data_IF_144676210309
#
_entry.id   IF_144676210309
#
_cell.length_a   1.000
_cell.length_b   1.000
_cell.length_c   1.000
_cell.angle_alpha   90.00
_cell.angle_beta   90.00
_cell.angle_gamma   90.00
#
_symmetry.space_group_name_H-M   'P 1'
#
loop_
_entity.id
_entity.type
_entity.pdbx_description
1 polymer ?
#
# COMPACT_ATOMS: atom_id res chain seq x y z
N UNK A 1 6.44 -7.54 24.50
CA UNK A 1 6.12 -7.33 23.14
C UNK A 1 4.55 -7.91 23.10
N UNK A 2 3.78 -7.07 22.73
CA UNK A 2 2.17 -7.23 22.54
C UNK A 2 2.38 -7.99 20.74
N UNK A 3 1.29 -9.03 21.01
CA UNK A 3 1.34 -10.10 19.63
C UNK A 3 0.87 -8.86 19.05
N UNK A 4 1.42 -8.81 17.54
CA UNK A 4 1.22 -8.42 16.35
C UNK A 4 0.00 -8.30 15.90
N UNK A 5 -0.83 -7.37 15.47
CA UNK A 5 -2.11 -7.19 15.11
C UNK A 5 -2.19 -8.04 13.66
N UNK A 6 -1.27 -8.69 12.95
CA UNK A 6 -0.61 -9.29 11.91
C UNK A 6 -0.90 -10.44 11.86
N UNK A 7 -0.85 -11.24 13.09
CA UNK A 7 -0.83 -12.51 13.54
C UNK A 7 -2.28 -13.48 13.24
N UNK A 8 -1.71 -14.69 12.43
CA UNK A 8 -2.90 -15.52 11.71
C UNK A 8 -3.60 -14.57 11.29
N UNK A 9 -3.02 -13.39 9.93
CA UNK A 9 -3.43 -12.92 9.17
C UNK A 9 -3.16 -13.62 7.80
N UNK A 10 -4.05 -13.69 6.69
CA UNK A 10 -3.75 -13.86 5.38
C UNK A 10 -3.24 -12.32 4.37
N UNK A 11 -2.45 -12.61 3.98
CA UNK A 11 -1.84 -11.61 2.85
C UNK A 11 -1.67 -12.09 1.91
N UNK A 12 -2.34 -11.42 0.44
CA UNK A 12 -1.94 -12.05 -1.22
C UNK A 12 -0.37 -11.09 -1.27
N UNK A 13 0.13 -11.51 -2.04
CA UNK A 13 1.48 -10.70 -2.67
C UNK A 13 1.57 -11.02 -4.26
N UNK A 14 1.66 -9.95 -5.04
CA UNK A 14 2.11 -9.99 -6.75
C UNK A 14 2.75 -9.13 -6.58
N UNK A 15 3.66 -10.00 -7.46
CA UNK A 15 4.98 -9.48 -7.82
C UNK A 15 5.40 -10.24 -8.74
N UNK A 16 6.26 -9.72 -9.86
CA UNK A 16 6.84 -10.47 -11.06
C UNK A 16 8.39 -10.80 -10.37
N UNK A 17 8.92 -10.20 -9.29
CA UNK A 17 10.32 -10.43 -8.94
C UNK A 17 10.32 -11.41 -7.49
N UNK A 18 10.81 -13.22 -8.10
CA UNK A 18 10.27 -13.82 -6.91
C UNK A 18 11.33 -13.34 -5.22
N UNK A 19 12.28 -12.52 -6.21
CA UNK A 19 13.41 -12.24 -4.73
C UNK A 19 12.36 -11.30 -3.71
N UNK A 20 11.88 -10.50 -4.49
CA UNK A 20 10.82 -9.50 -3.43
C UNK A 20 9.85 -10.19 -3.14
N UNK A 21 9.18 -11.44 -3.31
CA UNK A 21 8.40 -12.19 -2.72
C UNK A 21 8.76 -12.86 -1.32
N UNK A 22 10.13 -13.84 -1.79
CA UNK A 22 10.13 -14.42 -0.75
C UNK A 22 10.92 -13.39 0.68
N UNK A 23 11.65 -12.32 0.11
CA UNK A 23 11.90 -11.23 1.64
C UNK A 23 10.49 -10.61 2.17
N UNK A 24 9.58 -10.44 1.08
CA UNK A 24 8.31 -10.33 1.94
C UNK A 24 7.73 -11.34 3.01
N UNK A 25 8.15 -12.40 1.94
CA UNK A 25 7.37 -13.75 3.34
C UNK A 25 8.40 -14.28 4.29
N UNK A 26 9.65 -13.82 4.45
CA UNK A 26 10.81 -13.48 5.69
C UNK A 26 10.56 -12.81 6.75
N UNK A 27 9.43 -11.38 6.03
CA UNK A 27 9.20 -10.40 7.18
C UNK A 27 7.84 -10.76 7.34
N UNK A 28 7.34 -11.29 7.03
CA UNK A 28 5.48 -11.50 7.51
C UNK A 28 5.66 -13.05 8.06
N UNK A 29 6.31 -14.13 7.78
CA UNK A 29 6.49 -15.27 8.81
C UNK A 29 6.69 -15.05 10.40
N UNK A 30 7.75 -14.07 10.42
CA UNK A 30 8.36 -13.81 11.86
C UNK A 30 6.85 -13.28 12.60
N UNK A 31 6.10 -13.07 12.06
CA UNK A 31 4.68 -12.27 12.66
C UNK A 31 3.39 -13.31 12.50
N UNK A 32 3.70 -14.56 12.01
CA UNK A 32 2.43 -15.68 12.12
C UNK A 32 1.58 -15.32 10.74
N UNK A 33 1.94 -14.27 9.88
CA UNK A 33 1.08 -13.98 8.81
C UNK A 33 1.31 -15.45 7.80
N UNK A 34 0.50 -15.72 7.35
CA UNK A 34 -0.19 -16.96 5.75
C UNK A 34 0.24 -16.01 4.67
N UNK A 35 1.10 -16.16 3.84
CA UNK A 35 1.05 -15.50 2.78
C UNK A 35 0.94 -16.26 1.53
N UNK A 36 -0.20 -16.10 0.50
CA UNK A 36 0.09 -16.26 -0.77
C UNK A 36 0.58 -15.72 -1.89
N UNK A 37 1.24 -16.03 -2.67
CA UNK A 37 2.33 -15.37 -3.77
C UNK A 37 1.44 -15.58 -5.30
N UNK A 38 1.64 -14.79 -5.69
CA UNK A 38 1.51 -14.71 -7.60
C UNK A 38 2.56 -14.01 -8.31
N UNK A 39 2.73 -14.80 -8.94
CA UNK A 39 4.41 -14.25 -10.06
C UNK A 39 3.83 -13.04 -11.34
N UNK A 40 2.22 -13.53 -11.37
CA UNK A 40 1.84 -12.55 -12.62
C UNK A 40 0.14 -12.19 -12.15
N UNK A 41 -0.08 -11.22 -13.06
CA UNK A 41 -1.54 -10.90 -13.34
C UNK A 41 -2.14 -11.90 -13.30
N UNK A 42 -1.99 -12.23 -14.00
CA UNK A 42 -3.27 -14.00 -14.13
C UNK A 42 -3.19 -15.03 -13.10
N UNK A 43 -2.29 -15.02 -12.20
CA UNK A 43 -2.01 -15.46 -11.10
C UNK A 43 -2.63 -14.61 -9.49
N UNK A 44 -2.39 -13.35 -10.04
CA UNK A 44 -2.85 -12.53 -9.09
C UNK A 44 -4.81 -12.60 -9.12
N UNK A 45 -5.11 -11.98 -10.27
CA UNK A 45 -6.57 -12.35 -10.68
C UNK A 45 -7.09 -13.49 -10.00
N UNK A 46 -6.63 -14.46 -10.02
CA UNK A 46 -7.12 -16.14 -10.27
C UNK A 46 -7.36 -16.15 -8.20
N UNK A 47 -6.05 -15.88 -7.43
CA UNK A 47 -6.39 -15.68 -5.97
C UNK A 47 -7.22 -14.32 -6.00
N UNK A 48 -7.05 -13.31 -5.89
CA UNK A 48 -8.29 -12.53 -5.79
C UNK A 48 -9.68 -12.23 -6.24
N UNK A 49 -9.92 -13.91 -7.03
CA UNK A 49 -11.50 -13.93 -7.28
C UNK A 49 -11.47 -15.46 -6.72
N UNK A 50 -10.70 -16.27 -6.57
CA UNK A 50 -10.95 -17.70 -5.69
C UNK A 50 -10.67 -17.48 -3.99
N UNK A 51 -10.37 -16.60 -3.55
CA UNK A 51 -9.90 -16.13 -1.91
C UNK A 51 -10.08 -15.42 -1.25
N UNK A 52 -9.83 -15.39 0.19
CA UNK A 52 -10.09 -14.08 0.73
C UNK A 52 -8.71 -13.92 1.62
N UNK A 53 -8.65 -12.49 1.55
CA UNK A 53 -7.31 -11.78 2.44
C UNK A 53 -7.73 -10.63 3.32
N UNK A 54 -6.73 -10.66 4.13
CA UNK A 54 -7.31 -9.75 5.16
C UNK A 54 -6.49 -7.90 4.46
N UNK A 55 -5.23 -8.81 3.30
CA UNK A 55 -4.46 -7.29 3.34
C UNK A 55 -3.86 -8.05 1.70
N UNK A 56 -3.72 -7.06 0.72
CA UNK A 56 -2.78 -7.43 -0.67
C UNK A 56 -1.73 -6.43 -0.74
N UNK A 57 -0.59 -6.62 -1.15
CA UNK A 57 0.46 -5.85 -1.64
C UNK A 57 0.66 -6.32 -3.22
N UNK A 58 0.58 -5.05 -4.06
CA UNK A 58 1.21 -5.04 -5.36
C UNK A 58 2.18 -4.61 -5.90
N UNK A 59 2.74 -5.03 -6.57
CA UNK A 59 3.58 -3.95 -7.91
C UNK A 59 2.76 -3.54 -9.14
N UNK A 60 3.22 -2.38 -9.31
CA UNK A 60 2.63 -1.75 -9.94
C UNK A 60 2.84 -2.05 -11.65
N UNK A 61 4.33 -2.57 -12.27
CA UNK A 61 4.32 -2.49 -13.53
C UNK A 61 4.69 -3.93 -14.16
N UNK A 62 5.22 -4.93 -12.79
CA UNK A 62 5.53 -6.15 -13.30
C UNK A 62 4.19 -7.03 -13.82
N UNK A 63 2.95 -7.15 -12.86
CA UNK A 63 2.14 -7.45 -13.15
C UNK A 63 0.52 -6.90 -13.23
N UNK A 64 1.11 -5.46 -13.98
CA UNK A 64 -0.38 -4.92 -14.23
C UNK A 64 -1.03 -4.40 -12.88
N UNK A 65 -0.21 -3.90 -12.12
CA UNK A 65 -0.91 -3.89 -10.22
C UNK A 65 -2.12 -2.45 -10.56
N UNK A 66 -1.97 -1.79 -11.17
CA UNK A 66 -3.17 -0.88 -11.73
C UNK A 66 -4.54 -1.60 -11.87
N UNK A 67 -4.05 -2.46 -12.50
CA UNK A 67 -5.58 -3.14 -13.08
C UNK A 67 -5.85 -4.40 -11.75
N UNK A 68 -4.92 -4.82 -10.95
CA UNK A 68 -4.96 -5.88 -10.17
C UNK A 68 -5.98 -5.06 -8.63
N UNK A 69 -5.24 -3.67 -8.71
CA UNK A 69 -5.58 -3.07 -7.63
C UNK A 69 -7.51 -2.48 -7.80
N UNK A 70 -7.58 -1.93 -8.84
CA UNK A 70 -9.19 -1.92 -9.40
C UNK A 70 -9.94 -2.90 -8.84
N UNK A 71 -9.69 -4.30 -9.29
CA UNK A 71 -10.33 -5.21 -8.72
C UNK A 71 -10.26 -5.82 -7.10
N UNK A 72 -9.67 -5.97 -6.56
CA UNK A 72 -9.07 -5.91 -5.24
C UNK A 72 -10.18 -4.46 -4.39
N UNK A 73 -9.52 -3.22 -4.75
CA UNK A 73 -10.74 -2.39 -4.27
C UNK A 73 -12.46 -3.02 -4.14
N UNK A 74 -12.69 -2.81 -5.96
CA UNK A 74 -14.25 -3.20 -5.83
C UNK A 74 -14.46 -4.93 -4.72
N UNK A 75 -13.57 -6.12 -4.77
CA UNK A 75 -13.68 -6.65 -4.06
C UNK A 75 -13.41 -6.68 -2.10
N UNK A 76 -13.27 -4.81 -2.49
CA UNK A 76 -13.18 -4.37 -0.68
C UNK A 76 -11.83 -4.88 -0.04
N UNK A 77 -11.04 -5.50 -0.49
CA UNK A 77 -9.72 -6.01 -0.23
C UNK A 77 -8.94 -4.21 0.45
N UNK A 78 -8.14 -4.14 1.56
CA UNK A 78 -7.21 -3.28 1.85
C UNK A 78 -5.99 -3.43 0.93
N UNK A 79 -5.63 -2.66 -0.22
CA UNK A 79 -4.64 -2.79 -1.02
C UNK A 79 -3.00 -1.45 -0.34
N UNK A 80 -1.94 -2.54 -0.63
CA UNK A 80 -0.73 -1.88 -0.96
C UNK A 80 -0.04 -2.16 -1.82
N UNK A 81 0.29 -0.67 -2.05
CA UNK A 81 1.38 -1.14 -3.92
C UNK A 81 2.99 -0.86 -2.44
N UNK A 82 3.42 -1.70 -3.39
CA UNK A 82 4.76 -1.94 -3.38
C UNK A 82 5.82 -1.89 -4.81
N UNK A 83 6.75 -0.54 -4.63
CA UNK A 83 6.94 -0.60 -5.91
C UNK A 83 8.25 0.37 -5.88
N UNK A 84 8.99 -0.08 -7.21
CA UNK A 84 10.82 0.48 -7.07
C UNK A 84 10.29 1.21 -8.52
N UNK A 85 10.42 0.79 -9.77
CA UNK A 85 10.01 0.98 -11.15
C UNK A 85 9.16 2.18 -11.51
N UNK A 86 7.94 2.10 -10.85
CA UNK A 86 6.91 2.75 -11.26
C UNK A 86 6.95 4.33 -10.25
N UNK A 87 7.53 4.42 -9.17
CA UNK A 87 7.93 5.41 -8.70
C UNK A 87 7.89 6.89 -9.04
N UNK A 88 6.67 7.79 -8.76
CA UNK A 88 6.68 8.89 -9.37
C UNK A 88 5.02 9.61 -8.45
N UNK A 89 5.42 10.72 -8.63
CA UNK A 89 4.33 11.54 -7.81
C UNK A 89 2.75 11.14 -8.84
N UNK A 90 3.27 10.87 -10.74
CA UNK A 90 1.79 10.34 -10.56
C UNK A 90 0.81 8.95 -10.54
N UNK A 91 2.37 7.99 -10.76
CA UNK A 91 2.07 6.91 -9.87
C UNK A 91 1.44 6.97 -8.29
N UNK A 92 2.14 7.87 -7.71
CA UNK A 92 1.18 7.66 -6.32
C UNK A 92 0.27 8.67 -5.90
N UNK A 93 -0.37 9.46 -6.87
CA UNK A 93 -1.55 10.07 -7.28
C UNK A 93 -2.69 8.82 -8.09
N UNK A 94 -2.40 8.43 -8.97
CA UNK A 94 -3.20 7.21 -9.49
C UNK A 94 -3.12 6.15 -8.41
N UNK A 95 -2.41 5.79 -7.16
CA UNK A 95 -2.66 5.26 -6.20
C UNK A 95 -4.02 4.80 -5.31
N UNK A 96 -3.81 6.34 -4.93
CA UNK A 96 -4.41 7.11 -3.69
C UNK A 96 -6.42 7.17 -4.66
N UNK A 97 -6.24 7.53 -6.26
CA UNK A 97 -7.45 8.02 -6.45
C UNK A 97 -8.19 6.27 -6.72
N UNK A 98 -7.66 4.96 -7.35
CA UNK A 98 -8.08 4.02 -7.57
C UNK A 98 -8.48 3.47 -5.88
N UNK A 99 -8.23 3.86 -5.08
CA UNK A 99 -8.29 3.69 -3.69
C UNK A 99 -7.51 2.41 -2.60
N UNK A 100 -5.80 3.31 -2.72
CA UNK A 100 -5.07 2.03 -2.54
C UNK A 100 -4.92 2.37 -1.35
N UNK A 101 -4.35 1.79 0.46
CA UNK A 101 -4.22 2.59 1.61
C UNK A 101 -3.01 2.77 2.08
N UNK A 102 -1.81 2.20 0.61
CA UNK A 102 -0.66 2.63 0.97
C UNK A 102 0.23 2.90 -0.25
N UNK A 103 1.23 3.15 0.09
CA UNK A 103 2.18 3.11 -1.30
C UNK A 103 3.45 3.23 -0.63
N UNK A 104 4.32 2.20 -1.16
CA UNK A 104 5.64 1.67 -0.32
C UNK A 104 6.36 1.58 -1.25
N UNK A 105 7.89 2.09 -1.62
CA UNK A 105 9.32 2.00 -2.27
C UNK A 105 9.62 0.66 -1.64
N UNK A 106 10.12 -0.16 -2.86
CA UNK A 106 10.52 -1.40 -2.57
C UNK A 106 11.80 -1.49 -1.52
N UNK A 107 12.64 -0.07 -1.81
CA UNK A 107 13.84 0.16 -0.82
C UNK A 107 13.14 0.07 0.40
N UNK A 108 12.11 0.32 0.87
CA UNK A 108 11.70 0.14 2.58
C UNK A 108 10.86 -1.46 2.41
N UNK A 109 11.52 -2.37 2.22
CA UNK A 109 10.59 -3.55 2.21
C UNK A 109 10.55 -4.06 3.42
N UNK A 110 12.07 -3.97 4.00
CA UNK A 110 12.59 -4.70 5.11
C UNK A 110 11.52 -3.98 6.59
N UNK A 111 10.65 -3.12 6.10
CA UNK A 111 10.62 -2.17 7.73
C UNK A 111 9.02 -2.13 6.82
N UNK A 112 8.51 -3.26 6.45
CA UNK A 112 6.69 -3.30 5.16
C UNK A 112 6.34 -3.39 6.47
N UNK A 113 6.72 -3.94 7.67
CA UNK A 113 5.31 -4.62 8.76
C UNK A 113 4.77 -3.70 9.19
N UNK A 114 5.52 -2.49 10.21
CA UNK A 114 4.54 -1.19 10.21
C UNK A 114 3.60 -0.44 9.56
N UNK A 115 3.81 -0.69 8.51
CA UNK A 115 2.65 0.29 7.15
C UNK A 115 1.16 -0.79 6.91
N UNK A 116 1.45 -2.38 7.09
CA UNK A 116 1.01 -3.62 7.02
C UNK A 116 -0.08 -2.81 8.36
N UNK A 117 0.12 -2.78 9.44
CA UNK A 117 -0.63 -2.63 11.08
C UNK A 117 -1.29 -1.28 10.91
N UNK A 118 -0.62 -0.23 10.04
CA UNK A 118 -1.09 0.97 9.51
C UNK A 118 -2.93 0.62 8.86
N UNK A 119 -2.46 0.18 8.22
CA UNK A 119 -3.26 -0.22 6.90
C UNK A 119 -4.71 -1.21 7.61
N UNK A 120 -4.08 -2.34 8.26
CA UNK A 120 -4.66 -2.93 8.99
C UNK A 120 -5.82 -2.40 9.81
N UNK A 121 -5.22 -1.27 10.99
CA UNK A 121 -5.94 -0.70 12.70
C UNK A 121 -7.25 0.66 12.06
N UNK A 122 -5.91 1.51 11.03
CA UNK A 122 -6.51 2.81 11.30
C UNK A 122 -7.43 2.99 9.90
N UNK A 123 -8.24 4.19 9.48
CA UNK A 123 -8.96 4.45 8.91
C UNK A 123 -8.48 4.99 7.45
N UNK A 124 -8.97 4.89 6.24
CA UNK A 124 -8.04 5.20 5.07
C UNK A 124 -7.48 6.52 5.16
N UNK A 125 -7.63 7.21 5.85
CA UNK A 125 -7.44 8.89 6.10
C UNK A 125 -6.34 8.86 6.87
N UNK A 126 -6.01 8.17 8.17
CA UNK A 126 -5.13 7.67 9.15
C UNK A 126 -3.84 7.20 8.61
N UNK A 127 -4.21 6.16 7.67
CA UNK A 127 -3.39 5.19 7.31
C UNK A 127 -2.31 6.07 5.93
N UNK A 128 -3.02 6.99 5.12
CA UNK A 128 -2.45 7.74 4.25
C UNK A 128 -1.90 8.61 4.81
N UNK A 129 -2.46 9.97 5.86
CA UNK A 129 -1.84 10.66 6.73
C UNK A 129 -0.14 10.03 7.16
N UNK A 130 0.32 9.01 7.69
CA UNK A 130 1.02 7.96 8.24
C UNK A 130 1.92 8.05 6.86
N UNK A 131 1.16 7.43 6.11
CA UNK A 131 1.88 7.07 4.65
C UNK A 131 2.52 8.45 4.02
N UNK A 132 1.52 9.69 3.91
CA UNK A 132 2.33 10.37 3.59
C UNK A 132 3.75 11.51 4.05
N UNK A 133 3.69 10.86 5.55
CA UNK A 133 4.61 11.77 6.55
C UNK A 133 5.50 10.95 6.65
N UNK A 134 5.87 9.41 5.95
CA UNK A 134 7.03 8.87 5.70
C UNK A 134 7.47 8.88 4.04
N UNK A 135 6.62 9.03 3.65
CA UNK A 135 7.08 9.36 2.42
C UNK A 135 7.64 10.80 1.27
N UNK A 136 7.29 11.69 2.24
CA UNK A 136 7.25 13.14 1.52
C UNK A 136 8.62 13.82 2.22
N UNK A 137 9.30 13.00 3.01
CA UNK A 137 11.20 13.52 2.31
C UNK A 137 12.07 12.54 1.77
N UNK A 138 11.58 11.28 1.56
CA UNK A 138 12.00 10.59 0.39
C UNK A 138 11.34 11.34 -0.82
N UNK A 139 10.12 11.55 -1.26
CA UNK A 139 9.86 12.26 -2.73
C UNK A 139 10.29 14.04 -2.51
N UNK A 140 10.29 14.37 -1.53
CA UNK A 140 11.24 15.73 -1.75
C UNK A 140 12.39 15.24 -1.99
N UNK A 141 13.48 14.55 -1.62
CA UNK A 141 14.66 14.44 -1.77
C UNK A 141 15.27 13.95 -3.36
N UNK A 142 14.07 12.75 -3.72
CA UNK A 142 14.02 11.98 -5.05
C UNK A 142 13.67 13.15 -5.93
N UNK A 143 12.58 13.63 -5.92
CA UNK A 143 11.47 14.61 -7.23
C UNK A 143 11.55 15.99 -6.87
N UNK A 144 12.26 16.78 -5.93
CA UNK A 144 12.73 17.95 -5.28
C UNK A 144 11.31 18.18 -4.31
N UNK A 145 11.73 19.40 -3.48
CA UNK A 145 10.26 19.74 -2.75
C UNK A 145 8.93 20.04 -3.41
N UNK A 146 9.13 20.54 -4.64
CA UNK A 146 7.94 20.84 -5.17
C UNK A 146 7.29 19.89 -6.08
N UNK A 147 7.23 18.34 -6.15
CA UNK A 147 6.92 17.15 -6.29
C UNK A 147 5.61 17.19 -6.32
N UNK A 148 4.75 18.12 -5.61
CA UNK A 148 3.46 18.25 -5.92
C UNK A 148 2.88 19.18 -6.70
N UNK A 149 3.75 20.01 -7.20
CA UNK A 149 3.26 21.38 -8.03
C UNK A 149 2.40 20.70 -9.34
N UNK A 150 2.58 19.95 -10.14
CA UNK A 150 2.25 19.39 -11.36
C UNK A 150 0.37 19.10 -10.84
N UNK A 151 0.11 18.35 -9.97
CA UNK A 151 -1.23 18.11 -9.16
C UNK A 151 -1.47 19.26 -8.23
N UNK A 152 -1.47 19.66 -8.07
CA UNK A 152 -1.59 20.99 -7.08
C UNK A 152 -3.00 20.64 -6.53
N UNK A 153 -4.04 21.10 -6.79
CA UNK A 153 -5.17 20.93 -7.09
C UNK A 153 -5.68 19.91 -6.41
N UNK A 154 -5.44 18.55 -6.54
CA UNK A 154 -5.97 17.14 -5.88
C UNK A 154 -5.20 17.17 -5.00
N UNK A 155 -3.56 17.67 -5.01
CA UNK A 155 -2.70 17.31 -3.33
C UNK A 155 -3.37 18.60 -2.09
N UNK A 156 -4.34 19.37 -2.58
CA UNK A 156 -4.85 20.39 -1.46
C UNK A 156 -6.05 19.48 -1.15
N UNK A 157 -6.80 19.38 -2.19
CA UNK A 157 -8.17 19.01 -1.70
C UNK A 157 -8.18 17.35 -0.85
N UNK A 158 -7.05 16.43 -1.04
CA UNK A 158 -6.83 15.54 -0.69
C UNK A 158 -6.40 15.76 0.77
N UNK A 159 -5.21 16.51 1.13
CA UNK A 159 -4.62 16.89 2.19
C UNK A 159 -5.77 17.58 2.92
N UNK A 160 -6.95 18.41 2.94
CA UNK A 160 -7.91 18.96 3.64
C UNK A 160 -9.13 17.82 3.78
N UNK A 161 -9.18 17.13 2.94
CA UNK A 161 -10.19 15.65 3.24
C UNK A 161 -9.10 14.83 4.09
N UNK A 162 -7.90 14.76 4.12
CA UNK A 162 -7.50 14.05 5.93
C UNK A 162 -7.41 14.66 7.10
N UNK A 163 -7.56 16.25 6.69
CA UNK A 163 -7.20 17.15 7.84
C UNK A 163 -8.61 17.32 8.74
N UNK A 164 -9.56 17.07 7.76
CA UNK A 164 -11.68 17.11 8.42
C UNK A 164 -11.81 16.34 8.78
N UNK A 165 -11.19 14.97 8.98
CA UNK A 165 -11.10 13.84 9.44
C UNK A 165 -10.64 13.33 10.50
N UNK A 166 -9.18 13.90 10.67
CA UNK A 166 -8.58 14.00 11.68
C UNK A 166 -9.14 14.74 13.04
N UNK A 167 -9.63 15.67 12.59
CA UNK A 167 -10.17 16.43 13.43
C UNK A 167 -11.61 16.36 14.21
N UNK A 168 -12.02 15.54 13.44
CA UNK A 168 -13.56 14.68 13.86
C UNK A 168 -13.30 13.96 14.74
N UNK A 169 -12.44 12.64 14.44
CA UNK A 169 -11.79 11.82 15.93
C UNK A 169 -11.35 11.84 16.82
N UNK A 170 -10.69 13.88 16.99
CA UNK A 170 -10.26 14.15 18.21
C UNK A 170 -11.79 14.78 19.31
N UNK A 171 -12.47 14.90 18.59
CA UNK A 171 -13.76 15.65 19.47
C UNK A 171 -14.92 14.81 19.88
N UNK A 172 -14.39 12.97 19.78
CA UNK A 172 -15.68 12.19 19.91
C UNK A 172 -14.65 11.03 21.66
#
# INVERSE_FOLDING_TARGET
MGESVLTGKRILAVDDEPDILDVLEEELDRFGVKMDRALSYEGGIQLLTSCTYDLVILDIMGVRGFELLEVAVLKKFPVVMLTAHALSPQALKKSIELGARAYIPKDDIEHIVPFLEDVQTLSYESAWLKTLKRLGEFFGTRFGPNWRKSEKEFWENFEKTLEMKESTIIKN
#
